data_IF_270224273175
#
_entry.id   IF_270224273175
#
_cell.length_a   1.000
_cell.length_b   1.000
_cell.length_c   1.000
_cell.angle_alpha   90.00
_cell.angle_beta   90.00
_cell.angle_gamma   90.00
#
_symmetry.space_group_name_H-M   'P 1'
#
loop_
_entity.id
_entity.type
_entity.pdbx_description
1 polymer ?
#
# COMPACT_ATOMS: atom_id res chain seq x y z
N UNK A 1 -18.39 -18.46 2.17
CA UNK A 1 -18.15 -17.57 3.38
C UNK A 1 -16.62 -16.65 3.52
N UNK A 2 -15.38 -17.90 3.18
CA UNK A 2 -13.87 -17.15 3.14
C UNK A 2 -13.80 -16.00 2.69
N UNK A 3 -14.36 -15.57 1.30
CA UNK A 3 -13.71 -14.84 0.54
C UNK A 3 -14.43 -13.13 1.19
N UNK A 4 -15.48 -13.27 2.29
CA UNK A 4 -15.29 -11.99 3.15
C UNK A 4 -14.45 -12.12 3.64
N UNK A 5 -13.98 -12.62 4.72
CA UNK A 5 -12.84 -13.06 6.06
C UNK A 5 -11.32 -12.37 4.77
N UNK A 6 -11.18 -12.79 3.70
CA UNK A 6 -10.08 -12.25 2.59
C UNK A 6 -9.73 -11.04 2.61
N UNK A 7 -11.07 -10.34 2.02
CA UNK A 7 -11.21 -8.49 1.71
C UNK A 7 -11.32 -7.88 2.99
N UNK A 8 -11.08 -8.24 4.08
CA UNK A 8 -11.23 -7.91 5.60
C UNK A 8 -9.81 -7.95 6.00
N UNK A 9 -9.03 -9.31 5.32
CA UNK A 9 -7.43 -8.61 5.71
C UNK A 9 -6.90 -7.85 5.00
N UNK A 10 -7.17 -7.19 3.81
CA UNK A 10 -7.01 -6.08 2.68
C UNK A 10 -7.43 -5.06 3.39
N UNK A 11 -7.87 -4.85 4.22
CA UNK A 11 -8.41 -3.21 4.61
C UNK A 11 -7.13 -2.93 5.42
N UNK A 12 -6.63 -1.84 5.22
CA UNK A 12 -5.94 -1.17 5.75
C UNK A 12 -5.98 0.20 6.28
N UNK A 13 -5.56 0.71 7.26
CA UNK A 13 -5.59 1.79 7.89
C UNK A 13 -4.60 3.05 6.69
N UNK A 14 -5.16 4.41 6.59
CA UNK A 14 -4.29 5.24 6.02
C UNK A 14 -2.58 5.48 7.23
N UNK A 15 -2.64 5.17 8.43
CA UNK A 15 -1.67 5.73 9.13
C UNK A 15 -0.81 3.98 8.87
N UNK A 16 -1.36 3.16 8.52
CA UNK A 16 -0.28 1.87 8.27
C UNK A 16 0.38 1.88 7.02
N UNK A 17 -0.53 2.39 6.02
CA UNK A 17 0.19 2.74 4.61
C UNK A 17 1.38 3.54 4.65
N UNK A 18 0.88 4.77 5.53
CA UNK A 18 2.28 5.71 5.87
C UNK A 18 3.43 5.16 6.24
N UNK A 19 3.06 4.74 7.32
CA UNK A 19 4.20 4.11 9.00
C UNK A 19 5.05 2.82 7.45
N UNK A 20 4.82 2.18 6.62
CA UNK A 20 4.86 0.99 5.62
C UNK A 20 5.87 1.74 4.49
N UNK A 21 5.50 2.52 4.03
CA UNK A 21 5.96 3.31 2.72
C UNK A 21 6.90 4.49 3.32
N UNK A 22 6.93 4.69 4.61
CA UNK A 22 8.01 5.87 5.29
C UNK A 22 7.11 7.25 4.38
N UNK A 23 6.13 7.82 5.11
CA UNK A 23 5.07 8.54 4.70
C UNK A 23 5.30 8.85 3.10
N UNK A 24 5.32 7.88 1.90
CA UNK A 24 5.44 7.96 0.50
C UNK A 24 7.10 8.06 0.21
N UNK A 25 7.95 7.89 0.89
CA UNK A 25 9.77 8.65 0.50
C UNK A 25 9.71 7.83 -0.46
N UNK A 26 10.45 9.29 -1.54
CA UNK A 26 10.91 8.88 -2.46
C UNK A 26 12.33 7.71 -2.60
N UNK A 27 12.84 7.70 -1.58
CA UNK A 27 13.91 6.41 -0.98
C UNK A 27 13.03 5.52 -1.09
N UNK A 28 11.89 5.42 -0.71
CA UNK A 28 11.05 3.76 -0.81
C UNK A 28 10.42 3.88 -2.25
N UNK A 29 10.59 4.77 -3.23
CA UNK A 29 10.04 4.11 -4.70
C UNK A 29 10.38 3.02 -5.57
N UNK A 30 9.67 2.28 -5.84
CA UNK A 30 10.49 1.64 -6.83
C UNK A 30 10.27 1.66 -8.43
N UNK A 31 9.22 2.26 -8.40
CA UNK A 31 9.08 3.39 -10.25
C UNK A 31 8.00 3.92 -10.13
N UNK A 32 7.57 4.11 -11.34
CA UNK A 32 6.14 5.01 -11.88
C UNK A 32 6.29 4.88 -12.92
N UNK A 33 4.98 4.48 -13.39
CA UNK A 33 4.44 4.22 -14.77
C UNK A 33 3.04 4.84 -15.21
N UNK A 34 2.24 4.34 -16.42
CA UNK A 34 1.26 5.13 -16.61
C UNK A 34 -0.30 4.90 -15.26
N UNK A 35 0.06 3.75 -14.49
CA UNK A 35 -0.55 3.70 -13.43
C UNK A 35 0.19 4.27 -11.89
N UNK A 36 0.47 4.86 -12.21
CA UNK A 36 1.10 5.75 -11.03
C UNK A 36 2.23 5.37 -9.98
N UNK A 37 2.73 5.72 -9.34
CA UNK A 37 4.45 5.68 -8.43
C UNK A 37 3.86 4.54 -7.62
N UNK A 38 4.86 3.35 -7.72
CA UNK A 38 4.76 2.16 -6.85
C UNK A 38 6.01 2.30 -5.50
N UNK A 39 5.61 1.97 -4.37
CA UNK A 39 6.76 1.76 -3.10
C UNK A 39 7.07 1.02 -2.58
N UNK A 40 8.05 0.55 -2.08
CA UNK A 40 8.15 -0.94 -1.03
C UNK A 40 7.46 -0.72 0.22
#
# INVERSE_FOLDING_TARGET
DGEIEDIESLIFSLGSIKSATNNFSEANKLGEGGFGPVYK
#
